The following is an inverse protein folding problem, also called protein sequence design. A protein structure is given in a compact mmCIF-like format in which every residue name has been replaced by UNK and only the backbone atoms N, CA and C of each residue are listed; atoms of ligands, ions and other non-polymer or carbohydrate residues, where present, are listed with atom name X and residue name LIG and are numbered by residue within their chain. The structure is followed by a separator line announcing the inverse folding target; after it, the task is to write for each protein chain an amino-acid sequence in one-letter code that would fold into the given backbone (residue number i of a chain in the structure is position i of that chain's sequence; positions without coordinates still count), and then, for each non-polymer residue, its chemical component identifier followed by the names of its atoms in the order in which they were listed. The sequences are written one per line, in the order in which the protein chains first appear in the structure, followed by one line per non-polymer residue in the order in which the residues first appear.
data_IF_741628309894
#
_entry.id   IF_741628309894
#
_cell.length_a   1.000
_cell.length_b   1.000
_cell.length_c   1.000
_cell.angle_alpha   90.00
_cell.angle_beta   90.00
_cell.angle_gamma   90.00
#
_symmetry.space_group_name_H-M   'P 1'
#
loop_
_entity.id
_entity.type
_entity.pdbx_description
1 polymer ?
#
# COMPACT_ATOMS: atom_id res chain seq x y z
N UNK A 1 -2.33 -20.74 -16.19
CA UNK A 1 -2.41 -19.74 -15.41
C UNK A 1 -2.58 -18.45 -16.24
N UNK A 2 -3.09 -17.54 -15.62
CA UNK A 2 -2.76 -16.74 -15.92
C UNK A 2 -1.84 -15.84 -16.10
N UNK A 3 -1.00 -15.55 -16.92
CA UNK A 3 -0.54 -14.42 -16.10
C UNK A 3 -0.57 -13.63 -16.28
N UNK A 4 -2.01 -12.95 -17.50
CA UNK A 4 -2.15 -11.71 -17.32
C UNK A 4 -2.50 -10.73 -16.04
N UNK A 5 -2.08 -9.60 -16.21
CA UNK A 5 -2.37 -8.57 -15.00
C UNK A 5 -3.26 -8.26 -15.45
N UNK A 6 -4.29 -7.96 -14.21
CA UNK A 6 -5.26 -7.06 -14.57
C UNK A 6 -5.29 -5.98 -14.71
N UNK A 7 -6.10 -4.72 -15.45
CA UNK A 7 -5.54 -3.59 -15.68
C UNK A 7 -5.70 -3.20 -14.04
N UNK A 8 -6.51 -3.01 -13.41
CA UNK A 8 -6.19 -2.62 -12.06
C UNK A 8 -4.76 -3.13 -11.64
N UNK A 9 -3.92 -4.21 -11.59
CA UNK A 9 -2.61 -4.68 -11.38
C UNK A 9 -1.78 -3.83 -11.80
N UNK A 10 -1.67 -3.28 -13.06
CA UNK A 10 -1.20 -2.35 -13.67
C UNK A 10 -1.20 -0.96 -13.31
N UNK A 11 -2.43 -1.00 -13.30
CA UNK A 11 -2.74 0.68 -12.68
C UNK A 11 -2.06 0.93 -11.49
N UNK A 12 -2.26 0.02 -10.24
CA UNK A 12 -1.82 0.36 -8.94
C UNK A 12 -0.43 -0.52 -9.04
N UNK A 13 0.59 -1.01 -9.94
CA UNK A 13 1.65 -1.15 -9.95
C UNK A 13 3.22 0.11 -9.30
N UNK A 14 4.06 -0.75 -8.74
CA UNK A 14 4.74 -0.08 -8.37
C UNK A 14 6.02 -0.34 -8.51
N UNK A 15 7.22 0.88 -9.07
CA UNK A 15 8.61 0.55 -9.18
C UNK A 15 9.49 1.25 -8.41
N UNK A 16 10.56 0.48 -7.73
CA UNK A 16 11.47 0.82 -7.03
C UNK A 16 12.19 2.14 -6.92
N UNK A 17 12.91 2.64 -6.21
CA UNK A 17 13.59 4.21 -6.74
C UNK A 17 14.74 3.87 -6.02
N UNK A 18 14.98 2.91 -4.55
CA UNK A 18 15.47 2.95 -3.47
C UNK A 18 15.63 3.30 -2.14
N UNK A 19 16.07 3.10 -1.01
CA UNK A 19 15.77 3.27 -0.30
C UNK A 19 14.33 3.75 0.64
N UNK A 20 13.58 2.92 0.26
CA UNK A 20 12.28 2.88 0.61
C UNK A 20 11.55 3.71 -0.38
N UNK A 21 12.32 3.85 -1.47
CA UNK A 21 10.98 5.22 -1.92
C UNK A 21 10.62 3.94 -3.60
N UNK A 22 9.61 4.67 -3.97
CA UNK A 22 8.13 3.72 -4.84
C UNK A 22 7.87 4.85 -5.69
N UNK A 23 7.87 4.33 -6.84
CA UNK A 23 6.87 5.09 -7.63
C UNK A 23 5.69 4.33 -8.44
N UNK A 24 4.77 5.30 -8.52
CA UNK A 24 3.75 4.67 -9.42
C UNK A 24 3.23 6.03 -10.64
N UNK A 25 2.05 5.22 -11.06
CA UNK A 25 1.50 6.63 -11.97
C UNK A 25 0.11 6.11 -11.67
N UNK A 26 -0.08 7.68 -11.15
CA UNK A 26 -1.72 7.78 -11.28
C UNK A 26 -2.76 8.02 -12.61
N UNK A 27 -3.64 7.28 -12.72
CA UNK A 27 -4.19 6.84 -14.14
C UNK A 27 -5.62 7.78 -13.76
N UNK A 28 -5.69 8.74 -14.33
CA UNK A 28 -7.15 9.06 -14.06
C UNK A 28 -8.47 8.20 -14.87
N UNK A 29 -8.21 7.21 -14.76
CA UNK A 29 -9.27 6.26 -15.64
C UNK A 29 -10.12 5.63 -14.32
N UNK A 30 -9.10 5.54 -12.66
CA UNK A 30 -9.85 5.39 -11.80
C UNK A 30 -10.43 6.06 -11.09
N UNK A 31 -10.91 7.37 -11.50
CA UNK A 31 -11.10 8.81 -10.91
C UNK A 31 -12.65 8.66 -10.65
N UNK A 32 -13.03 9.46 -9.56
CA UNK A 32 -14.39 9.54 -9.60
C UNK A 32 -14.57 11.20 -10.03
N UNK A 33 -15.67 12.04 -9.99
CA UNK A 33 -15.55 13.45 -10.59
C UNK A 33 -14.80 13.81 -9.18
N UNK A 34 -14.66 13.35 -8.14
CA UNK A 34 -14.06 14.41 -6.86
C UNK A 34 -12.50 14.30 -6.86
N UNK A 35 -11.72 13.23 -7.98
CA UNK A 35 -10.69 13.12 -7.84
C UNK A 35 -10.71 11.36 -7.71
N UNK A 36 -8.91 11.34 -8.03
CA UNK A 36 -8.79 9.48 -7.85
C UNK A 36 -9.28 8.98 -7.03
N UNK A 37 -9.88 8.00 -7.51
CA UNK A 37 -10.49 7.19 -6.30
C UNK A 37 -9.53 6.36 -4.99
N UNK A 38 -10.09 7.00 -3.64
CA UNK A 38 -9.53 6.70 -2.61
C UNK A 38 -8.96 5.26 -2.52
N UNK A 39 -10.03 3.96 -2.50
CA UNK A 39 -9.72 2.85 -3.10
C UNK A 39 -8.18 2.25 -3.70
N UNK A 40 -8.53 2.79 -4.76
CA UNK A 40 -7.61 2.90 -6.10
C UNK A 40 -5.88 3.58 -5.64
N UNK A 41 -6.11 4.48 -4.86
CA UNK A 41 -4.84 4.97 -4.28
C UNK A 41 -3.91 4.05 -3.22
N UNK A 42 -5.05 3.81 -2.02
CA UNK A 42 -4.56 3.01 -1.13
C UNK A 42 -4.38 1.86 -1.63
N UNK A 43 -4.49 1.06 -2.79
CA UNK A 43 -3.94 -0.23 -3.37
C UNK A 43 -2.39 0.22 -3.69
N UNK A 44 -1.98 1.04 -4.38
CA UNK A 44 -0.97 2.02 -4.62
C UNK A 44 -0.01 1.87 -3.58
N UNK A 45 -0.42 2.36 -2.47
CA UNK A 45 0.18 2.27 -0.78
C UNK A 45 0.59 0.99 -0.46
N UNK A 46 -0.39 0.08 -0.50
CA UNK A 46 -0.36 -1.02 0.24
C UNK A 46 0.82 -2.18 -0.89
N UNK A 47 0.53 -1.63 -2.12
CA UNK A 47 1.57 -2.66 -3.04
C UNK A 47 3.03 -2.08 -2.75
N UNK A 48 3.19 -0.78 -2.09
CA UNK A 48 4.43 -0.12 -2.36
C UNK A 48 5.21 -0.73 -1.14
N UNK A 49 4.28 -1.03 0.06
CA UNK A 49 4.70 -1.48 1.24
C UNK A 49 4.58 -2.94 1.63
N UNK A 50 4.01 -3.85 0.96
CA UNK A 50 3.97 -4.78 0.80
C UNK A 50 5.37 -5.34 -0.03
N UNK A 51 5.86 -4.81 -1.31
CA UNK A 51 6.97 -4.69 -2.32
C UNK A 51 8.23 -4.22 -0.91
N UNK A 52 8.06 -3.28 -0.36
CA UNK A 52 9.26 -3.00 0.62
C UNK A 52 9.56 -3.84 1.78
N UNK A 53 8.47 -4.86 2.35
CA UNK A 53 8.28 -5.85 3.15
C UNK A 53 9.05 -6.75 2.26
N UNK A 54 8.97 -7.17 1.37
CA UNK A 54 9.35 -8.23 0.71
C UNK A 54 9.43 -9.94 1.02
N UNK A 55 8.13 -9.74 2.17
CA UNK A 55 7.97 -11.30 2.79
C UNK A 55 7.02 -11.52 2.43
N UNK A 56 6.60 -12.13 1.24
CA UNK A 56 5.13 -12.75 0.35
C UNK A 56 4.24 -13.63 1.68
N UNK A 57 4.79 -14.11 3.01
CA UNK A 57 4.02 -14.68 4.00
C UNK A 57 3.86 -13.38 4.89
N UNK A 58 3.83 -12.59 4.61
CA UNK A 58 3.32 -11.43 5.74
C UNK A 58 2.08 -10.50 4.91
N UNK A 59 0.92 -11.14 5.54
CA UNK A 59 0.15 -10.56 4.28
C UNK A 59 -0.86 -9.27 5.20
N UNK A 60 -1.21 -7.97 4.15
CA UNK A 60 -2.20 -7.05 5.19
C UNK A 60 -3.04 -7.75 6.20
N UNK A 61 -3.12 -6.75 7.25
CA UNK A 61 -4.26 -7.14 8.17
C UNK A 61 -4.73 -5.94 8.43
N UNK A 62 -4.10 -4.74 8.29
CA UNK A 62 -4.85 -3.42 8.55
C UNK A 62 -4.13 -2.44 7.55
N UNK A 63 -4.99 -1.69 6.71
CA UNK A 63 -4.51 -0.38 6.74
C UNK A 63 -5.24 1.03 7.19
N UNK A 64 -4.83 2.03 7.19
CA UNK A 64 -5.27 3.38 7.82
C UNK A 64 -4.39 4.17 6.91
N UNK A 65 -5.57 4.85 5.86
CA UNK A 65 -4.67 5.75 5.14
C UNK A 65 -5.68 7.42 5.31
N UNK A 66 -4.47 8.27 5.57
CA UNK A 66 -5.09 9.80 5.96
C UNK A 66 -4.91 10.32 4.76
N UNK A 67 -6.44 10.69 3.87
CA UNK A 67 -6.22 11.11 2.70
C UNK A 67 -5.95 12.89 3.12
N UNK A 68 -4.77 13.64 2.97
CA UNK A 68 -4.71 14.63 2.78
C UNK A 68 -4.97 16.06 1.64
N UNK A 69 -4.54 15.34 0.50
CA UNK A 69 -5.00 15.92 -1.16
C UNK A 69 -4.86 14.84 -1.98
N UNK A 70 -6.08 15.34 -3.12
CA UNK A 70 -6.06 14.49 -4.09
C UNK A 70 -4.61 14.26 -5.23
N UNK A 71 -4.06 13.88 -5.51
CA UNK A 71 -3.31 13.71 -6.43
C UNK A 71 -4.06 13.74 -8.02
N UNK A 72 -3.36 14.23 -9.25
CA UNK A 72 -3.89 14.88 -10.16
C UNK A 72 -3.33 13.62 -11.27
N UNK A 73 -3.66 13.14 -12.41
CA UNK A 73 -3.20 12.33 -12.66
C UNK A 73 -1.45 12.60 -13.39
N UNK A 74 -0.90 11.33 -13.33
CA UNK A 74 0.68 11.32 -13.49
C UNK A 74 1.78 10.55 -12.66
N UNK A 75 3.07 10.22 -12.47
CA UNK A 75 3.27 9.95 -11.35
C UNK A 75 3.16 10.67 -10.07
N UNK A 76 3.45 9.46 -9.54
CA UNK A 76 3.75 9.65 -7.75
C UNK A 76 4.39 8.80 -6.93
N UNK A 77 5.30 9.67 -5.92
CA UNK A 77 6.03 9.05 -5.10
C UNK A 77 5.43 8.23 -3.75
N UNK A 78 6.24 6.89 -3.71
CA UNK A 78 5.63 6.65 -2.00
C UNK A 78 7.12 6.62 -1.73
N UNK A 79 6.77 6.77 -0.41
CA UNK A 79 8.02 6.52 0.32
C UNK A 79 7.98 5.52 1.71
N UNK A 80 8.27 4.28 2.17
CA UNK A 80 7.58 3.71 3.27
C UNK A 80 9.02 3.12 4.28
N UNK A 81 8.88 3.09 5.18
CA UNK A 81 9.31 2.53 5.92
C UNK A 81 8.86 1.80 6.93
N UNK A 82 9.86 0.63 7.68
CA UNK A 82 9.38 -0.65 7.76
C UNK A 82 9.54 0.29 9.81
N UNK A 83 8.68 0.30 10.31
CA UNK A 83 8.49 1.08 11.56
C UNK A 83 8.77 0.16 12.36
N UNK A 84 8.72 -1.18 12.20
CA UNK A 84 8.80 -2.34 13.43
C UNK A 84 8.35 -3.98 12.37
N UNK A 85 9.50 -4.47 12.90
CA UNK A 85 9.22 -6.36 12.16
C UNK A 85 9.90 -6.96 13.19
N UNK A 86 8.71 -7.54 13.36
CA UNK A 86 8.89 -8.45 14.85
C UNK A 86 8.72 -10.08 14.16
N UNK A 87 9.02 -10.94 14.67
CA UNK A 87 8.24 -12.13 14.71
C UNK A 87 7.27 -12.84 13.83
N UNK A 88 6.29 -11.97 13.97
CA UNK A 88 5.46 -11.96 13.09
C UNK A 88 4.63 -11.30 12.94
N UNK A 89 4.44 -9.77 13.08
CA UNK A 89 4.05 -8.78 12.88
C UNK A 89 4.90 -7.55 12.52
N UNK A 90 4.72 -6.89 11.14
CA UNK A 90 5.19 -5.91 10.81
C UNK A 90 4.52 -4.43 10.74
N UNK A 91 5.16 -3.60 10.86
CA UNK A 91 4.18 -1.90 11.60
C UNK A 91 4.84 -1.17 10.09
N UNK A 92 4.39 -1.12 9.02
CA UNK A 92 5.20 -0.21 8.01
C UNK A 92 4.23 1.30 7.51
N UNK A 93 5.00 2.37 7.67
CA UNK A 93 4.24 3.55 6.92
C UNK A 93 4.98 3.85 5.88
N UNK A 94 3.83 4.88 5.20
CA UNK A 94 3.92 5.24 4.12
C UNK A 94 3.54 6.61 3.71
N UNK A 95 4.27 7.17 2.61
CA UNK A 95 3.85 8.77 2.15
C UNK A 95 4.06 8.69 1.33
N UNK A 96 2.63 8.91 0.19
CA UNK A 96 2.56 8.98 -0.96
C UNK A 96 2.64 10.73 -1.18
N UNK A 97 2.66 10.82 -2.33
CA UNK A 97 3.58 12.33 -2.52
C UNK A 97 3.34 12.77 -4.11
N UNK A 98 2.93 13.72 -4.15
CA UNK A 98 2.85 13.94 -5.74
C UNK A 98 3.60 15.62 -6.05
N UNK A 99 4.39 15.92 -6.84
CA UNK A 99 5.50 17.03 -6.87
C UNK A 99 5.42 17.95 -5.86
N UNK A 100 6.32 16.72 -4.55
CA UNK A 100 6.81 17.20 -3.31
C UNK A 100 5.82 17.54 -2.41
N UNK A 101 4.54 17.19 -2.84
CA UNK A 101 3.25 17.46 -2.08
C UNK A 101 2.32 16.64 -1.23
N UNK A 102 2.83 16.03 -0.26
CA UNK A 102 2.51 14.72 0.68
C UNK A 102 0.56 15.05 0.30
N UNK A 103 0.07 13.46 0.31
CA UNK A 103 -1.16 13.52 -0.03
C UNK A 103 -1.66 12.57 0.28
N UNK A 104 -1.19 11.57 0.94
CA UNK A 104 -1.60 10.02 1.97
C UNK A 104 -0.78 9.95 2.96
N UNK A 105 -1.02 9.51 4.09
CA UNK A 105 -0.17 9.04 5.13
C UNK A 105 -0.58 8.22 5.38
N UNK A 106 -0.19 7.19 5.60
CA UNK A 106 -0.67 5.78 5.86
C UNK A 106 0.27 4.75 7.00
N UNK A 107 -0.81 3.86 7.45
CA UNK A 107 -0.09 3.25 8.09
C UNK A 107 -0.66 1.46 8.07
N UNK A 108 0.12 1.09 8.20
CA UNK A 108 -0.21 -1.09 7.68
C UNK A 108 0.39 -1.25 8.60
N UNK A 109 -0.41 -3.15 9.21
CA UNK A 109 -0.24 -3.77 9.56
C UNK A 109 0.04 -5.16 8.88
N UNK A 110 1.62 -5.78 9.14
CA UNK A 110 1.20 -7.10 8.30
C UNK A 110 1.84 -8.30 9.24
N UNK A 111 1.55 -9.73 8.72
CA UNK A 111 1.35 -10.58 9.58
C UNK A 111 0.95 -11.96 8.91
N UNK A 112 2.52 -12.16 9.78
CA UNK A 112 2.29 -14.05 8.66
C UNK A 112 0.68 -14.92 9.58
N UNK A 113 0.23 -15.79 8.76
CA UNK A 113 -0.55 -16.60 8.75
C UNK A 113 -0.37 -17.77 9.72
N UNK A 114 -1.26 -18.02 11.07
CA UNK A 114 -0.54 -18.82 12.26
C UNK A 114 -2.42 -20.10 12.11
N UNK A 115 -2.05 -20.72 10.82
CA UNK A 115 -2.48 -21.60 10.66
C UNK A 115 -2.69 -22.10 11.57
N UNK A 116 -4.24 -22.57 12.42
CA UNK A 116 -4.65 -23.19 13.54
C UNK A 116 -3.88 -22.77 14.63
N UNK A 117 -3.04 -21.60 14.83
CA UNK A 117 -2.79 -21.34 15.86
C UNK A 117 -3.68 -20.80 16.99
N UNK A 118 -4.73 -19.93 16.21
CA UNK A 118 -5.65 -19.12 17.36
C UNK A 118 -6.85 -19.42 17.54
N UNK A 119 -7.51 -19.29 18.32
CA UNK A 119 -8.53 -19.61 18.20
C UNK A 119 -9.56 -18.15 17.83
N UNK A 120 -10.34 -18.46 17.30
CA UNK A 120 -10.58 -17.26 16.60
C UNK A 120 -11.43 -16.41 17.41
N UNK A 121 -11.68 -17.28 18.58
CA UNK A 121 -12.92 -16.53 18.88
C UNK A 121 -12.58 -15.39 19.60
N UNK A 122 -12.33 -15.17 19.96
CA UNK A 122 -11.80 -14.28 20.90
C UNK A 122 -10.94 -13.24 20.50
N UNK A 123 -10.62 -13.43 19.48
CA UNK A 123 -10.26 -12.11 19.27
C UNK A 123 -10.69 -11.34 19.31
N UNK A 124 -10.57 -10.33 19.50
CA UNK A 124 -11.54 -9.23 19.16
C UNK A 124 -10.78 -8.78 18.94
N UNK A 125 -10.44 -8.44 18.92
CA UNK A 125 -10.13 -7.38 19.24
C UNK A 125 -9.69 -7.02 18.96
#
# INVERSE_FOLDING_TARGET
MSTVASAFDRATAVAPLGDGAWCATCDTAWSTPAGPNGGYLAAIVLRAMAAELGDPAREPRSLTCHYLRSPSDGDVDVEVAIERSGRSVSAVSARLSQGGQLCILALGAFAVDFEGALPTDGVTA
#
